data_IF_317296769174
#
_entry.id   IF_317296769174
#
_cell.length_a   1.000
_cell.length_b   1.000
_cell.length_c   1.000
_cell.angle_alpha   90.00
_cell.angle_beta   90.00
_cell.angle_gamma   90.00
#
_symmetry.space_group_name_H-M   'P 1'
#
loop_
_entity.id
_entity.type
_entity.pdbx_description
1 polymer ?
#
# COMPACT_ATOMS: atom_id res chain seq x y z
N UNK A 1 19.63 13.48 -21.64
CA UNK A 1 20.56 12.75 -20.83
C UNK A 1 19.25 11.66 -20.50
N UNK A 2 18.87 11.13 -21.60
CA UNK A 2 19.44 9.78 -23.03
C UNK A 2 19.99 8.69 -21.81
N UNK A 3 18.92 7.27 -21.27
CA UNK A 3 19.39 5.88 -21.67
C UNK A 3 20.73 5.58 -21.13
N UNK A 4 20.46 5.83 -19.74
CA UNK A 4 21.53 4.97 -18.58
C UNK A 4 20.79 3.56 -18.07
N UNK A 5 20.58 2.51 -18.81
CA UNK A 5 21.56 1.21 -17.97
C UNK A 5 20.32 0.26 -17.00
N UNK A 6 18.57 0.70 -17.47
CA UNK A 6 17.86 -0.06 -16.55
C UNK A 6 17.80 -1.65 -17.63
N UNK A 7 18.91 -2.14 -16.95
CA UNK A 7 18.88 -3.71 -17.52
C UNK A 7 17.72 -4.65 -17.03
N UNK A 8 16.30 -3.87 -16.87
CA UNK A 8 15.01 -4.49 -16.54
C UNK A 8 14.19 -3.71 -17.68
N UNK A 9 13.98 -4.84 -18.30
CA UNK A 9 12.52 -4.39 -19.72
C UNK A 9 11.38 -3.70 -18.64
N UNK A 10 11.01 -2.56 -18.94
CA UNK A 10 9.31 -2.42 -18.07
C UNK A 10 8.57 -3.22 -17.89
N UNK A 11 8.58 -4.04 -19.70
CA UNK A 11 7.61 -4.76 -19.68
C UNK A 11 8.18 -6.17 -18.56
N UNK A 12 8.92 -6.36 -18.40
CA UNK A 12 9.52 -7.74 -17.56
C UNK A 12 9.25 -7.04 -16.16
N UNK A 13 9.53 -5.70 -15.37
CA UNK A 13 9.00 -5.58 -14.50
C UNK A 13 7.03 -5.71 -14.16
N UNK A 14 6.64 -4.93 -15.35
CA UNK A 14 5.35 -5.14 -15.05
C UNK A 14 4.70 -6.52 -15.28
N UNK A 15 5.19 -7.30 -16.29
CA UNK A 15 4.71 -8.89 -16.26
C UNK A 15 5.15 -9.44 -14.84
N UNK A 16 5.98 -9.66 -14.27
CA UNK A 16 6.60 -9.81 -12.77
C UNK A 16 5.27 -9.38 -12.07
N UNK A 17 5.48 -7.94 -12.02
CA UNK A 17 3.93 -7.38 -10.85
C UNK A 17 2.66 -7.60 -10.92
N UNK A 18 2.74 -8.16 -12.28
CA UNK A 18 1.23 -8.62 -12.72
C UNK A 18 0.77 -10.24 -12.18
N UNK A 19 2.05 -10.84 -12.65
CA UNK A 19 1.88 -12.15 -12.15
C UNK A 19 1.71 -12.32 -10.70
N UNK A 20 2.94 -11.51 -10.07
CA UNK A 20 2.18 -11.43 -8.32
C UNK A 20 1.48 -11.34 -7.91
N UNK A 21 0.37 -10.66 -8.65
CA UNK A 21 -0.91 -10.22 -8.08
C UNK A 21 -1.70 -11.19 -8.87
N UNK A 22 -1.88 -11.18 -9.94
CA UNK A 22 -3.32 -12.26 -11.07
C UNK A 22 -2.71 -13.52 -10.89
N UNK A 23 -1.86 -13.82 -10.06
CA UNK A 23 -1.95 -15.72 -9.61
C UNK A 23 -2.75 -16.20 -8.17
N UNK A 24 -2.54 -15.37 -7.13
CA UNK A 24 -3.06 -15.42 -5.92
C UNK A 24 -4.45 -15.06 -6.12
N UNK A 25 -5.11 -13.96 -6.84
CA UNK A 25 -6.06 -13.39 -7.54
C UNK A 25 -6.86 -14.80 -8.18
N UNK A 26 -6.54 -15.13 -8.93
CA UNK A 26 -6.89 -16.26 -9.91
C UNK A 26 -7.16 -17.71 -9.02
N UNK A 27 -6.30 -17.71 -8.27
CA UNK A 27 -6.30 -18.96 -7.50
C UNK A 27 -7.50 -18.92 -6.17
N UNK A 28 -7.58 -17.54 -5.62
CA UNK A 28 -8.82 -16.90 -4.90
C UNK A 28 -9.95 -16.94 -5.23
N UNK A 29 -10.34 -16.63 -6.65
CA UNK A 29 -11.56 -17.13 -7.34
C UNK A 29 -11.75 -18.43 -7.14
N UNK A 30 -11.16 -19.07 -7.69
CA UNK A 30 -11.09 -20.66 -8.42
C UNK A 30 -11.28 -21.12 -6.67
N UNK A 31 -10.96 -20.99 -5.88
CA UNK A 31 -11.19 -21.42 -4.26
C UNK A 31 -12.58 -21.24 -3.96
N UNK A 32 -12.66 -19.80 -4.13
CA UNK A 32 -14.08 -19.27 -4.54
C UNK A 32 -15.24 -20.16 -4.60
N UNK A 33 -15.33 -20.37 -6.09
CA UNK A 33 -16.11 -21.01 -6.79
C UNK A 33 -15.85 -22.19 -6.21
N UNK A 34 -14.99 -22.90 -5.70
CA UNK A 34 -14.97 -24.57 -5.49
C UNK A 34 -15.49 -24.82 -3.93
N UNK A 35 -15.78 -24.17 -3.16
CA UNK A 35 -15.12 -24.28 -1.52
C UNK A 35 -16.86 -23.96 -1.30
N UNK A 36 -17.51 -23.04 -2.35
CA UNK A 36 -19.14 -22.12 -1.79
C UNK A 36 -18.92 -20.75 -0.92
N UNK A 37 -19.61 -20.45 -1.25
CA UNK A 37 -19.52 -18.60 -0.26
C UNK A 37 -19.88 -19.12 1.39
N UNK A 38 -21.00 -19.90 1.60
CA UNK A 38 -21.31 -19.97 3.24
C UNK A 38 -20.54 -20.74 4.17
N UNK A 39 -19.19 -21.63 3.26
CA UNK A 39 -18.12 -22.11 3.92
C UNK A 39 -17.19 -21.47 4.59
N UNK A 40 -16.91 -20.46 3.51
CA UNK A 40 -15.69 -18.99 3.52
C UNK A 40 -15.97 -18.28 4.24
N UNK A 41 -17.63 -17.68 4.21
CA UNK A 41 -17.99 -16.77 5.14
C UNK A 41 -18.18 -17.33 7.02
N UNK A 42 -17.97 -18.78 6.93
CA UNK A 42 -17.32 -19.21 8.50
C UNK A 42 -16.00 -19.14 8.35
N UNK A 43 -15.18 -19.43 7.70
CA UNK A 43 -13.61 -18.95 7.84
C UNK A 43 -13.17 -17.98 7.61
N UNK A 44 -14.11 -17.15 7.12
CA UNK A 44 -13.82 -15.60 7.74
C UNK A 44 -12.89 -15.12 8.86
N UNK A 45 -13.49 -15.15 9.68
CA UNK A 45 -12.61 -14.26 11.02
C UNK A 45 -11.24 -15.07 10.88
N UNK A 46 -11.08 -16.51 10.82
CA UNK A 46 -9.57 -17.08 10.98
C UNK A 46 -8.75 -16.33 9.73
N UNK A 47 -9.63 -16.16 8.34
CA UNK A 47 -8.34 -15.96 7.43
C UNK A 47 -8.36 -14.09 7.47
N UNK A 48 -8.71 -13.47 8.40
CA UNK A 48 -9.00 -12.17 8.85
C UNK A 48 -7.83 -11.95 9.60
N UNK A 49 -7.48 -12.86 10.89
CA UNK A 49 -6.77 -13.35 11.65
C UNK A 49 -5.07 -13.70 10.67
N UNK A 50 -5.82 -14.65 10.29
CA UNK A 50 -4.14 -14.95 9.16
C UNK A 50 -3.16 -13.93 8.50
N UNK A 51 -4.67 -13.21 7.79
CA UNK A 51 -4.13 -12.03 7.25
C UNK A 51 -3.16 -10.83 7.73
N UNK A 52 -3.83 -10.58 9.39
CA UNK A 52 -2.63 -9.89 10.36
C UNK A 52 -1.54 -10.38 10.39
N UNK A 53 -1.26 -11.71 10.64
CA UNK A 53 -0.06 -12.37 11.07
C UNK A 53 0.51 -12.44 10.32
N UNK A 54 0.29 -12.31 8.92
CA UNK A 54 1.21 -12.51 7.44
C UNK A 54 1.70 -10.76 6.99
N UNK A 55 0.70 -9.76 7.52
CA UNK A 55 1.05 -8.62 7.39
C UNK A 55 1.90 -8.19 8.70
N UNK A 56 2.19 -8.71 9.74
CA UNK A 56 3.14 -8.61 10.82
C UNK A 56 4.27 -8.92 10.49
N UNK A 57 3.95 -10.11 9.59
CA UNK A 57 5.29 -11.49 9.72
C UNK A 57 6.25 -10.46 8.40
N UNK A 58 5.49 -10.11 7.37
CA UNK A 58 5.40 -9.18 6.49
C UNK A 58 6.30 -7.35 6.93
N UNK A 59 5.71 -7.28 7.55
CA UNK A 59 6.67 -5.68 8.25
C UNK A 59 7.88 -5.58 8.76
N UNK A 60 8.02 -7.27 9.69
CA UNK A 60 8.84 -7.58 10.15
C UNK A 60 10.29 -7.73 9.58
N UNK A 61 9.89 -8.49 7.81
CA UNK A 61 11.03 -8.27 6.52
C UNK A 61 11.09 -7.39 6.03
N UNK A 62 10.73 -6.58 6.07
CA UNK A 62 10.20 -5.10 4.89
C UNK A 62 10.82 -4.20 6.41
N UNK A 63 10.80 -4.09 7.13
CA UNK A 63 11.84 -3.09 8.32
C UNK A 63 13.04 -3.64 8.66
N UNK A 64 13.52 -4.65 8.32
CA UNK A 64 14.88 -5.20 8.91
C UNK A 64 15.87 -4.02 8.00
N UNK A 65 16.79 -3.53 8.55
CA UNK A 65 17.97 -3.03 8.41
C UNK A 65 17.54 -1.60 8.59
N UNK A 66 16.21 -0.88 8.60
CA UNK A 66 16.02 0.16 8.85
C UNK A 66 16.48 0.94 10.36
N UNK A 67 16.15 -0.27 11.63
CA UNK A 67 16.86 0.18 12.23
C UNK A 67 18.39 0.46 13.07
N UNK A 68 19.13 -0.20 11.88
CA UNK A 68 21.07 -0.12 12.01
C UNK A 68 21.03 1.42 11.09
N UNK A 69 19.69 1.21 10.01
CA UNK A 69 20.12 2.85 9.43
C UNK A 69 20.00 3.86 10.12
N UNK A 70 18.85 3.76 10.92
CA UNK A 70 18.32 5.31 11.75
C UNK A 70 19.59 5.07 12.62
N UNK A 71 20.40 4.64 13.44
CA UNK A 71 21.43 5.07 14.11
C UNK A 71 22.59 5.25 13.35
N UNK A 72 22.70 5.02 12.08
CA UNK A 72 24.12 5.36 11.50
C UNK A 72 23.49 6.56 10.52
N UNK A 73 22.44 6.60 9.99
CA UNK A 73 22.33 7.81 9.39
C UNK A 73 20.90 8.43 9.09
N UNK A 74 20.79 9.04 10.80
CA UNK A 74 19.36 9.37 11.39
C UNK A 74 18.64 10.57 10.44
N UNK A 75 19.32 11.18 10.33
CA UNK A 75 18.97 12.29 9.18
C UNK A 75 18.39 12.34 7.69
N UNK A 76 18.74 11.17 7.44
CA UNK A 76 18.42 10.62 6.05
C UNK A 76 17.35 9.82 6.19
N UNK A 77 16.78 9.22 7.34
CA UNK A 77 15.66 8.33 7.72
C UNK A 77 14.72 9.13 7.97
N UNK A 78 15.15 10.46 8.72
CA UNK A 78 13.82 11.31 8.64
C UNK A 78 13.14 12.00 7.64
N UNK A 79 14.15 12.42 6.97
CA UNK A 79 14.11 13.01 6.12
C UNK A 79 13.35 12.22 4.75
N UNK A 80 14.03 10.87 4.04
CA UNK A 80 13.15 9.92 3.72
C UNK A 80 11.77 9.45 3.47
N UNK A 81 11.33 9.45 5.53
CA UNK A 81 10.11 9.23 6.11
C UNK A 81 9.07 10.37 5.95
N UNK A 82 9.66 11.47 6.12
CA UNK A 82 8.75 12.96 5.94
C UNK A 82 8.39 12.79 3.99
N UNK A 83 9.79 12.31 3.59
CA UNK A 83 9.18 12.22 2.26
C UNK A 83 7.87 11.15 1.34
N UNK A 84 8.23 10.04 2.25
CA UNK A 84 7.12 8.83 2.16
C UNK A 84 5.83 9.42 2.47
N UNK A 85 5.74 10.17 3.70
CA UNK A 85 4.62 10.61 4.50
C UNK A 85 4.07 11.42 3.46
N UNK A 86 4.66 13.16 2.90
CA UNK A 86 4.30 13.85 1.98
C UNK A 86 3.47 13.16 0.60
N UNK A 87 4.73 12.28 -0.34
CA UNK A 87 4.03 11.57 -1.39
C UNK A 87 2.75 11.21 -0.86
N UNK A 88 2.15 10.25 -0.07
CA UNK A 88 1.16 9.49 0.37
C UNK A 88 0.09 10.61 0.51
N UNK A 89 0.08 11.43 1.27
CA UNK A 89 -0.70 12.62 1.81
C UNK A 89 -0.71 13.63 0.33
N UNK A 90 -0.25 13.63 -0.39
CA UNK A 90 -0.41 14.60 -1.48
C UNK A 90 -1.17 13.63 -2.87
N UNK A 91 -0.44 12.69 -2.46
CA UNK A 91 -1.29 11.74 -3.71
C UNK A 91 -3.05 11.34 -3.15
N UNK A 92 -2.91 10.89 -2.18
CA UNK A 92 -4.35 10.98 -0.85
C UNK A 92 -4.97 12.14 -1.61
N UNK A 93 -4.65 13.33 -1.78
CA UNK A 93 -5.29 15.01 -1.08
C UNK A 93 -5.55 14.85 -3.06
N UNK A 94 -4.17 15.06 -3.96
CA UNK A 94 -4.93 15.36 -5.40
C UNK A 94 -5.91 14.48 -5.83
N UNK A 95 -5.57 13.27 -5.82
CA UNK A 95 -6.90 12.15 -6.09
C UNK A 95 -8.02 12.17 -5.49
N UNK A 96 -8.20 12.97 -4.30
CA UNK A 96 -9.47 13.51 -4.15
C UNK A 96 -10.09 14.04 -4.23
N UNK A 97 -9.11 15.42 -4.75
CA UNK A 97 -9.68 16.61 -5.18
C UNK A 97 -10.61 16.07 -6.86
N UNK A 98 -9.53 15.58 -7.11
CA UNK A 98 -9.83 15.48 -8.83
C UNK A 98 -11.18 14.56 -9.02
N UNK A 99 -10.90 13.97 -8.07
CA UNK A 99 -12.71 12.95 -8.08
C UNK A 99 -13.70 13.49 -6.88
N UNK A 100 -13.25 14.58 -6.28
CA UNK A 100 -14.61 15.11 -5.66
C UNK A 100 -15.76 15.32 -6.45
N UNK A 101 -15.83 15.94 -7.57
CA UNK A 101 -16.58 15.94 -8.71
C UNK A 101 -17.96 14.51 -8.82
N UNK A 102 -17.15 13.42 -8.78
CA UNK A 102 -17.66 12.35 -8.39
C UNK A 102 -18.60 11.86 -7.27
N UNK A 103 -18.38 12.85 -6.37
CA UNK A 103 -19.04 12.65 -4.84
C UNK A 103 -17.86 12.19 -4.07
N UNK A 104 -18.36 13.02 -2.79
CA UNK A 104 -17.14 12.89 -1.72
C UNK A 104 -16.57 11.31 -0.86
N UNK A 105 -17.98 10.39 -1.30
CA UNK A 105 -17.66 9.19 -0.95
C UNK A 105 -16.42 8.37 -1.82
N UNK A 106 -16.91 8.94 -3.11
CA UNK A 106 -15.85 8.06 -4.04
C UNK A 106 -14.56 8.95 -4.01
N UNK A 107 -14.46 10.29 -3.81
CA UNK A 107 -13.29 11.06 -3.67
C UNK A 107 -12.52 10.49 -2.62
N UNK A 108 -13.11 10.17 -1.62
CA UNK A 108 -12.36 9.64 -0.35
C UNK A 108 -11.59 8.18 -0.70
N UNK A 109 -12.43 7.37 -0.89
CA UNK A 109 -12.07 5.86 -1.28
C UNK A 109 -11.09 5.64 -1.96
N UNK A 110 -11.08 6.46 -3.09
CA UNK A 110 -10.05 6.48 -4.34
C UNK A 110 -8.73 7.20 -4.12
N UNK A 111 -9.21 8.26 -3.17
CA UNK A 111 -8.13 9.27 -2.42
C UNK A 111 -7.27 8.28 -1.13
N UNK A 112 -7.68 7.41 -0.43
CA UNK A 112 -7.42 6.52 0.38
C UNK A 112 -6.52 5.12 -0.43
N UNK A 113 -7.02 4.98 -1.48
CA UNK A 113 -6.69 3.68 -2.00
C UNK A 113 -4.82 4.09 -2.88
N UNK A 114 -5.65 5.62 -3.79
CA UNK A 114 -4.37 5.57 -4.22
C UNK A 114 -2.58 6.15 -3.28
N UNK A 115 -3.30 7.16 -2.20
CA UNK A 115 -2.31 7.27 -1.73
C UNK A 115 -1.71 6.16 -0.32
N UNK A 116 -2.19 5.22 0.08
CA UNK A 116 -1.81 4.54 0.92
C UNK A 116 -1.80 2.74 0.12
N UNK A 117 -1.16 2.86 -0.99
CA UNK A 117 -0.31 1.89 -1.81
C UNK A 117 0.43 1.01 -0.92
N UNK A 118 0.54 -0.38 -1.31
CA UNK A 118 1.80 -1.49 -0.36
C UNK A 118 3.02 -1.18 -1.42
N UNK A 119 4.00 -0.79 -0.86
CA UNK A 119 5.13 -0.92 -1.58
C UNK A 119 6.05 -2.28 -1.55
N UNK A 120 5.46 -2.72 -0.78
CA UNK A 120 5.98 -4.03 -0.95
C UNK A 120 6.12 -5.22 -1.77
N UNK A 121 4.95 -5.07 -2.50
CA UNK A 121 4.97 -5.70 -4.17
C UNK A 121 6.24 -4.97 -4.87
N UNK A 122 6.61 -4.21 -4.34
CA UNK A 122 8.41 -3.45 -5.25
C UNK A 122 9.34 -4.34 -4.95
N UNK A 123 9.46 -4.95 -3.38
CA UNK A 123 10.55 -5.55 -3.03
C UNK A 123 10.52 -7.37 -3.78
N UNK A 124 9.28 -7.88 -4.19
CA UNK A 124 9.45 -9.00 -4.23
C UNK A 124 9.95 -9.27 -5.71
N UNK A 125 9.71 -7.89 -6.75
CA UNK A 125 10.05 -7.80 -8.03
C UNK A 125 11.56 -7.28 -8.35
N UNK A 126 12.28 -6.13 -7.46
CA UNK A 126 13.32 -5.43 -7.50
C UNK A 126 14.70 -6.45 -7.84
N UNK A 127 14.94 -6.39 -8.75
CA UNK A 127 15.98 -7.56 -9.04
C UNK A 127 17.10 -7.41 -8.19
N UNK A 128 18.18 -8.85 -7.71
CA UNK A 128 18.82 -8.73 -6.69
C UNK A 128 19.92 -7.60 -6.17
N UNK A 129 20.22 -6.77 -7.64
CA UNK A 129 21.41 -5.43 -7.72
C UNK A 129 20.70 -4.42 -7.41
N UNK A 130 19.42 -3.96 -7.20
CA UNK A 130 18.79 -2.70 -6.38
C UNK A 130 19.84 -2.32 -5.22
N UNK A 131 19.27 -1.11 -5.23
CA UNK A 131 20.40 -0.32 -4.39
C UNK A 131 19.53 -0.39 -3.11
N UNK A 132 20.19 -0.76 -1.91
CA UNK A 132 19.68 -1.04 -0.48
C UNK A 132 18.94 -0.16 0.36
N UNK A 133 19.15 1.04 -0.56
CA UNK A 133 18.77 2.81 -0.05
C UNK A 133 17.19 2.56 -0.52
N UNK A 134 16.98 1.80 -1.33
CA UNK A 134 15.26 1.39 -1.97
C UNK A 134 14.80 0.81 -0.93
N UNK A 135 15.35 -0.41 -0.66
CA UNK A 135 14.72 -1.43 -0.12
C UNK A 135 14.49 -0.82 1.44
N UNK A 136 15.38 -0.14 1.61
CA UNK A 136 14.92 0.92 3.38
C UNK A 136 14.04 1.59 2.96
N UNK A 137 13.55 2.68 2.14
CA UNK A 137 12.92 3.60 1.61
C UNK A 137 11.53 3.17 1.84
N UNK A 138 11.59 1.86 1.23
CA UNK A 138 9.67 1.39 1.14
C UNK A 138 9.72 0.42 2.39
N UNK A 139 10.96 0.11 3.24
CA UNK A 139 10.64 0.09 4.71
C UNK A 139 10.09 1.15 5.39
N UNK A 140 10.54 2.23 5.34
CA UNK A 140 10.11 3.76 5.64
C UNK A 140 8.60 4.16 5.23
N UNK A 141 7.94 3.51 3.87
CA UNK A 141 7.27 3.78 3.53
C UNK A 141 5.78 3.32 4.09
N UNK A 142 5.80 1.87 4.87
CA UNK A 142 5.46 1.07 5.76
C UNK A 142 4.41 2.03 6.99
N UNK A 143 5.54 3.29 7.54
CA UNK A 143 5.17 4.17 8.42
C UNK A 143 3.59 4.80 8.34
N UNK A 144 3.80 5.62 6.75
CA UNK A 144 2.84 6.39 6.65
C UNK A 144 1.55 5.20 6.27
N UNK A 145 1.99 4.07 6.25
CA UNK A 145 0.90 2.60 5.21
C UNK A 145 -0.20 2.37 6.43
N UNK A 146 0.78 1.96 7.56
CA UNK A 146 -0.16 1.65 8.78
C UNK A 146 -1.10 2.94 9.79
N UNK A 147 -0.03 3.91 9.81
CA UNK A 147 -0.70 5.06 10.72
C UNK A 147 -1.59 6.23 10.06
N UNK A 148 -1.29 6.57 9.16
CA UNK A 148 -1.66 7.32 8.17
C UNK A 148 -3.59 7.22 8.31
N UNK A 149 -3.65 5.83 7.68
CA UNK A 149 -5.37 5.48 7.76
C UNK A 149 -5.91 5.90 9.07
N UNK A 150 -5.49 5.84 9.90
CA UNK A 150 -5.82 5.76 11.48
C UNK A 150 -5.27 7.09 11.85
N UNK A 151 -4.67 8.08 11.70
CA UNK A 151 -5.02 8.93 11.82
C UNK A 151 -5.79 10.58 10.63
N UNK A 152 -6.01 9.59 9.52
CA UNK A 152 -7.56 10.48 9.08
C UNK A 152 -8.86 10.02 9.14
N UNK A 153 -8.60 8.80 9.36
CA UNK A 153 -10.08 7.98 9.89
C UNK A 153 -11.44 9.02 10.62
N UNK A 154 -11.02 9.50 11.96
CA UNK A 154 -11.87 10.74 12.42
C UNK A 154 -12.09 11.69 11.14
N UNK A 155 -11.09 12.61 10.27
CA UNK A 155 -11.41 13.77 9.57
C UNK A 155 -12.39 12.89 7.94
N UNK A 156 -12.25 11.95 7.79
CA UNK A 156 -13.12 11.12 6.88
C UNK A 156 -14.60 10.73 7.46
N UNK A 157 -14.50 10.11 8.67
CA UNK A 157 -15.83 10.43 9.24
C UNK A 157 -16.38 11.52 9.50
N UNK A 158 -15.97 12.80 10.05
CA UNK A 158 -16.61 13.50 10.55
C UNK A 158 -16.74 14.13 8.51
N UNK A 159 -16.64 14.11 7.59
CA UNK A 159 -16.92 14.44 6.26
C UNK A 159 -17.61 13.76 5.50
N UNK A 160 -17.99 12.69 6.24
CA UNK A 160 -18.92 11.77 5.39
C UNK A 160 -20.21 11.85 6.31
N UNK A 161 -20.33 12.47 7.65
CA UNK A 161 -21.17 12.00 8.61
C UNK A 161 -22.05 13.53 8.20
N UNK A 162 -21.18 14.74 7.89
CA UNK A 162 -21.63 15.98 7.47
C UNK A 162 -22.84 16.17 5.74
N UNK A 163 -22.53 14.88 5.22
CA UNK A 163 -23.29 15.02 3.84
C UNK A 163 -24.02 13.98 4.27
N UNK A 164 -24.01 12.68 5.03
CA UNK A 164 -25.61 11.85 5.19
C UNK A 164 -27.05 12.65 5.07
N UNK A 165 -27.02 14.13 5.97
CA UNK A 165 -27.59 14.85 6.49
C UNK A 165 -28.27 15.91 4.93
N UNK A 166 -27.85 15.72 3.76
CA UNK A 166 -28.02 16.58 2.71
C UNK A 166 -29.06 15.05 1.94
N UNK A 167 -30.74 15.69 2.22
CA UNK A 167 -31.46 15.16 1.18
C UNK A 167 -31.24 15.49 -0.23
N UNK A 168 -30.87 13.61 -0.99
CA UNK A 168 -30.88 13.74 -2.46
C UNK A 168 -32.22 14.24 -3.27
#
# INVERSE_FOLDING_TARGET
MTGVGLAISMKAFSARLGTVVLVPLLLSLLVRRLAGAPRLEALGPALDGLTVWLLVALGFGVMDGVGARLLAEPAWVVEATLVACAATAGLNLATAIVLLPFGVRVAATAGMLSGFRSMVLYLAVLPTGADARVAVFFGLYQIPLYIGPLIMAPAYRWLLRGRRNDPA
#
